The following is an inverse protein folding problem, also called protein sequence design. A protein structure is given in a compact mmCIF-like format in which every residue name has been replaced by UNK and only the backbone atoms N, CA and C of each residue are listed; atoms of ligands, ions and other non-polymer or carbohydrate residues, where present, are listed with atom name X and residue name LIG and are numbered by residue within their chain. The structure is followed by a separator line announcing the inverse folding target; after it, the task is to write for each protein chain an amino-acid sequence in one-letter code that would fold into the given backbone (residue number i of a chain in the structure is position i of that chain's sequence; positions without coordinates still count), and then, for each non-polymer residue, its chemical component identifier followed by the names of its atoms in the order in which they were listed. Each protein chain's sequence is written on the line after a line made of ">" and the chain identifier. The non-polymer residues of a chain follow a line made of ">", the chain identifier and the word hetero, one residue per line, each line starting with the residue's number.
data_IF_062557991586
#
_entry.id   IF_062557991586
#
_cell.length_a   1.000
_cell.length_b   1.000
_cell.length_c   1.000
_cell.angle_alpha   90.00
_cell.angle_beta   90.00
_cell.angle_gamma   90.00
#
_symmetry.space_group_name_H-M   'P 1'
#
loop_
_entity.id
_entity.type
_entity.pdbx_description
1 polymer ?
#
# COMPACT_ATOMS: atom_id res chain seq x y z
N UNK A 1 55.20 -4.73 8.75
CA UNK A 1 53.78 -3.97 8.77
C UNK A 1 52.92 -3.41 8.05
N UNK A 2 52.12 -3.40 7.86
CA UNK A 2 50.85 -2.71 7.25
C UNK A 2 50.86 -3.11 6.06
N UNK A 3 49.58 -3.50 5.02
CA UNK A 3 49.47 -3.69 4.08
C UNK A 3 49.54 -4.87 2.94
N UNK A 4 48.59 -5.92 2.82
CA UNK A 4 46.96 -5.49 2.40
C UNK A 4 45.89 -6.47 1.59
N UNK A 5 45.24 -7.65 2.17
CA UNK A 5 44.82 -8.94 1.57
C UNK A 5 43.54 -8.91 2.22
N UNK A 6 42.49 -9.08 1.54
CA UNK A 6 42.21 -10.25 0.30
C UNK A 6 40.73 -9.24 -0.44
N UNK A 7 40.93 -9.03 -1.79
CA UNK A 7 39.52 -8.80 -2.85
C UNK A 7 39.06 -9.98 -3.26
N UNK A 8 38.34 -10.34 -2.87
CA UNK A 8 37.26 -11.39 -4.21
C UNK A 8 37.86 -12.38 -4.17
N UNK A 9 36.96 -13.14 -4.28
CA UNK A 9 36.34 -14.70 -3.55
C UNK A 9 35.08 -15.40 -3.83
N UNK A 10 33.75 -15.24 -3.96
CA UNK A 10 32.64 -16.09 -4.24
C UNK A 10 31.50 -15.48 -4.99
N UNK A 11 31.84 -15.05 -6.68
CA UNK A 11 30.95 -15.30 -6.69
C UNK A 11 30.76 -16.48 -8.19
N UNK A 12 30.27 -17.52 -8.22
CA UNK A 12 29.92 -18.05 -9.49
C UNK A 12 29.85 -19.65 -9.19
N UNK A 13 28.07 -19.90 -9.04
CA UNK A 13 27.76 -21.14 -9.70
C UNK A 13 26.12 -20.97 -10.17
N UNK A 14 26.72 -20.35 -11.10
CA UNK A 14 25.19 -20.31 -11.74
C UNK A 14 25.23 -21.71 -12.85
N UNK A 15 24.48 -22.43 -12.84
CA UNK A 15 24.51 -23.63 -13.25
C UNK A 15 22.95 -23.51 -14.17
N UNK A 16 23.25 -23.43 -15.38
CA UNK A 16 22.74 -23.21 -16.64
C UNK A 16 22.07 -24.49 -16.73
N UNK A 17 20.59 -25.27 -16.13
CA UNK A 17 20.22 -25.99 -16.81
C UNK A 17 18.98 -26.27 -17.81
N UNK A 18 19.38 -26.61 -19.09
CA UNK A 18 18.36 -26.54 -20.03
C UNK A 18 17.06 -26.77 -20.01
N UNK A 19 15.96 -26.33 -20.29
CA UNK A 19 14.63 -26.80 -20.21
C UNK A 19 14.37 -27.48 -21.53
N UNK A 20 14.00 -28.57 -21.46
CA UNK A 20 13.72 -29.15 -22.59
C UNK A 20 12.41 -30.31 -22.06
N UNK A 21 11.41 -30.25 -22.73
CA UNK A 21 10.71 -31.55 -22.97
C UNK A 21 9.53 -31.88 -22.08
N UNK A 22 8.30 -31.70 -21.47
CA UNK A 22 7.13 -31.74 -21.43
C UNK A 22 6.85 -33.43 -20.31
N UNK A 23 6.25 -33.00 -19.15
CA UNK A 23 5.84 -34.16 -18.41
C UNK A 23 4.85 -33.51 -17.64
N UNK A 24 2.89 -34.04 -17.90
CA UNK A 24 2.28 -34.24 -16.61
C UNK A 24 2.47 -33.59 -15.59
N UNK A 25 1.52 -33.24 -15.38
CA UNK A 25 1.23 -32.33 -13.65
C UNK A 25 0.86 -32.84 -12.87
N UNK A 26 1.13 -33.14 -11.37
CA UNK A 26 0.87 -33.45 -10.40
C UNK A 26 0.02 -32.22 -9.87
N UNK A 27 -1.36 -32.60 -9.34
CA UNK A 27 -1.94 -31.64 -8.49
C UNK A 27 -1.23 -31.39 -7.26
N UNK A 28 -0.19 -30.28 -6.88
CA UNK A 28 -0.62 -29.80 -5.96
C UNK A 28 -1.87 -29.75 -5.21
N UNK A 29 -2.41 -29.98 -4.12
CA UNK A 29 -3.66 -29.63 -3.18
C UNK A 29 -2.71 -28.47 -2.25
N UNK A 30 -2.91 -27.10 -2.56
CA UNK A 30 -2.72 -25.93 -1.82
C UNK A 30 -3.95 -26.39 -0.67
N UNK A 31 -3.75 -26.15 -0.15
CA UNK A 31 -5.01 -25.59 1.41
C UNK A 31 -5.22 -24.24 1.24
N UNK A 32 -6.29 -23.78 0.26
CA UNK A 32 -7.49 -22.75 0.23
C UNK A 32 -7.64 -22.31 1.95
N UNK A 33 -6.64 -22.16 2.49
CA UNK A 33 -7.52 -21.19 3.78
C UNK A 33 -8.57 -20.30 3.26
N UNK A 34 -9.82 -20.24 3.70
CA UNK A 34 -10.93 -19.28 3.82
C UNK A 34 -9.97 -17.99 4.60
N UNK A 35 -10.74 -17.15 3.48
CA UNK A 35 -9.60 -15.13 4.18
C UNK A 35 -10.47 -15.34 5.73
N UNK A 36 -11.50 -16.52 6.45
CA UNK A 36 -11.97 -16.29 7.66
C UNK A 36 -11.11 -16.60 8.70
N UNK A 37 -10.55 -17.77 7.93
CA UNK A 37 -9.29 -18.45 9.28
C UNK A 37 -8.17 -18.04 9.22
N UNK A 38 -7.57 -16.90 8.68
CA UNK A 38 -6.85 -16.13 8.95
C UNK A 38 -6.37 -15.25 10.41
N UNK A 39 -5.64 -15.64 11.03
CA UNK A 39 -5.54 -15.56 12.70
C UNK A 39 -5.27 -13.83 12.30
N UNK A 40 -5.97 -13.01 13.40
CA UNK A 40 -6.18 -11.37 13.12
C UNK A 40 -6.56 -11.18 14.50
N UNK A 41 -5.69 -9.78 14.86
CA UNK A 41 -5.65 -8.97 15.84
C UNK A 41 -7.16 -9.08 16.35
N UNK A 42 -7.51 -8.43 17.84
CA UNK A 42 -8.90 -7.60 17.85
C UNK A 42 -8.86 -6.44 17.00
N UNK A 43 -9.89 -6.36 16.79
CA UNK A 43 -10.79 -5.07 16.29
C UNK A 43 -10.16 -3.47 16.73
N UNK A 44 -9.67 -2.84 15.88
CA UNK A 44 -9.17 -1.10 16.09
C UNK A 44 -9.90 -0.67 15.15
N UNK A 45 -11.35 0.09 15.64
CA UNK A 45 -11.77 0.92 15.33
C UNK A 45 -10.90 2.47 14.96
N UNK A 46 -10.75 3.84 13.97
CA UNK A 46 -10.79 4.75 13.90
C UNK A 46 -11.47 5.31 13.00
N UNK A 47 -11.62 6.53 13.70
CA UNK A 47 -12.86 7.40 12.56
C UNK A 47 -12.50 8.22 12.00
N UNK A 48 -12.52 8.78 10.89
CA UNK A 48 -12.05 9.85 9.67
C UNK A 48 -13.03 10.73 10.06
N UNK A 49 -12.63 12.20 9.65
CA UNK A 49 -13.72 13.02 9.54
C UNK A 49 -13.39 13.44 7.99
N UNK A 50 -14.12 13.50 7.16
CA UNK A 50 -14.64 14.13 6.58
C UNK A 50 -15.26 15.31 5.75
N UNK A 51 -14.32 16.17 4.83
CA UNK A 51 -14.73 17.84 4.43
C UNK A 51 -15.79 17.76 3.26
N UNK A 52 -16.76 18.22 3.74
CA UNK A 52 -17.76 19.00 3.02
C UNK A 52 -17.53 19.22 1.57
N UNK A 53 -16.26 19.95 1.41
CA UNK A 53 -15.47 20.12 0.20
C UNK A 53 -14.90 18.81 -0.81
N UNK A 54 -14.61 17.50 0.21
CA UNK A 54 -14.53 16.27 -1.04
C UNK A 54 -15.50 15.41 -1.16
N UNK A 55 -15.78 14.94 -2.28
CA UNK A 55 -16.61 14.09 -3.09
C UNK A 55 -16.51 12.74 -1.84
N UNK A 56 -17.75 12.55 -1.89
CA UNK A 56 -18.45 11.66 -0.06
C UNK A 56 -17.82 9.92 -0.75
N UNK A 57 -17.94 10.12 -2.07
CA UNK A 57 -17.37 8.61 -2.86
C UNK A 57 -15.99 8.35 -2.99
N UNK A 58 -15.23 9.09 -3.58
CA UNK A 58 -13.76 9.63 -3.46
C UNK A 58 -13.48 9.05 -2.24
N UNK A 59 -13.73 9.80 -0.98
CA UNK A 59 -13.50 10.05 0.48
C UNK A 59 -13.86 8.51 1.03
N UNK A 60 -14.79 8.35 0.78
CA UNK A 60 -15.16 6.44 1.36
C UNK A 60 -14.06 5.31 0.42
N UNK A 61 -14.44 5.73 -0.72
CA UNK A 61 -13.51 5.03 -1.51
C UNK A 61 -12.08 5.16 -0.93
N UNK A 62 -11.45 6.01 -1.32
CA UNK A 62 -9.79 5.89 -0.62
C UNK A 62 -9.88 5.40 0.97
N UNK A 63 -10.84 5.93 1.79
CA UNK A 63 -11.04 5.70 3.40
C UNK A 63 -10.74 3.55 3.20
N UNK A 64 -11.87 3.24 2.30
CA UNK A 64 -11.45 1.51 2.13
C UNK A 64 -10.64 1.68 1.97
N UNK A 65 -9.96 1.64 0.85
CA UNK A 65 -8.61 1.01 0.42
C UNK A 65 -7.55 1.30 1.16
N UNK A 66 -6.83 2.23 2.32
CA UNK A 66 -6.69 2.76 3.21
C UNK A 66 -7.13 1.70 4.51
N UNK A 67 -7.74 0.79 4.96
CA UNK A 67 -8.77 -0.11 6.09
C UNK A 67 -7.93 -1.29 4.86
N UNK A 68 -8.53 -1.31 3.89
CA UNK A 68 -7.88 -2.77 3.11
C UNK A 68 -6.68 -3.01 3.29
N UNK A 69 -5.95 -2.17 3.02
CA UNK A 69 -4.46 -2.11 3.26
C UNK A 69 -3.94 -2.03 4.31
N UNK A 70 -4.18 -1.92 5.15
CA UNK A 70 -3.98 -2.07 6.62
C UNK A 70 -4.01 -3.72 6.82
N UNK A 71 -5.41 -4.21 6.40
CA UNK A 71 -6.32 -5.42 6.75
C UNK A 71 -4.87 -6.17 6.44
N UNK A 72 -4.18 -6.13 5.27
CA UNK A 72 -3.41 -6.89 4.53
C UNK A 72 -1.83 -6.98 5.08
N UNK A 73 -1.70 -6.27 6.01
CA UNK A 73 -0.28 -6.25 6.94
C UNK A 73 -0.77 -7.18 8.06
N UNK A 74 0.62 -8.17 8.09
CA UNK A 74 0.71 -9.08 9.44
C UNK A 74 1.73 -7.34 10.41
N UNK A 75 1.17 -8.10 12.01
CA UNK A 75 2.15 -7.51 13.00
C UNK A 75 3.21 -6.91 12.62
N UNK A 76 3.76 -8.13 12.50
CA UNK A 76 5.45 -7.71 11.56
C UNK A 76 5.40 -6.83 10.80
N UNK A 77 5.01 -7.24 9.53
CA UNK A 77 5.46 -6.12 9.06
C UNK A 77 4.75 -4.62 9.14
N UNK A 78 3.65 -4.16 9.70
CA UNK A 78 3.38 -3.03 10.42
C UNK A 78 4.18 -2.45 11.44
N UNK A 79 5.11 -3.07 12.21
CA UNK A 79 5.66 -2.80 13.16
C UNK A 79 7.39 -2.30 12.64
N UNK A 80 7.61 -2.90 10.99
CA UNK A 80 8.38 -2.64 10.46
C UNK A 80 8.63 -1.94 9.83
N UNK A 81 7.86 -1.64 9.40
CA UNK A 81 6.93 0.07 8.59
C UNK A 81 6.86 0.86 9.33
N UNK A 82 6.33 0.97 10.41
CA UNK A 82 6.00 1.75 11.26
C UNK A 82 7.37 2.35 11.62
N UNK A 83 8.28 1.81 12.07
CA UNK A 83 9.73 1.74 12.91
C UNK A 83 10.30 2.87 11.54
N UNK A 84 10.28 2.11 10.62
CA UNK A 84 11.41 2.52 9.33
C UNK A 84 10.36 4.08 8.66
N UNK A 85 9.59 3.93 8.99
CA UNK A 85 8.74 6.02 8.65
C UNK A 85 9.15 6.06 9.67
N UNK A 86 9.00 6.28 10.74
CA UNK A 86 9.06 6.67 12.33
C UNK A 86 10.93 7.50 12.05
N UNK A 87 12.11 6.34 11.68
CA UNK A 87 13.36 6.60 11.69
C UNK A 87 13.74 7.53 10.43
N UNK A 88 13.20 7.35 9.21
CA UNK A 88 13.61 8.14 8.27
C UNK A 88 12.39 9.04 7.28
N UNK A 89 10.97 8.79 8.13
CA UNK A 89 9.87 9.45 6.71
C UNK A 89 9.61 8.73 5.60
N UNK A 90 9.09 9.27 4.67
CA UNK A 90 8.65 9.05 3.63
C UNK A 90 9.67 7.89 3.10
N UNK A 91 9.73 6.12 2.18
CA UNK A 91 10.75 5.56 1.48
C UNK A 91 10.90 6.65 0.00
N UNK A 92 11.51 7.09 -0.13
CA UNK A 92 12.13 7.50 -1.42
C UNK A 92 12.30 6.65 -2.73
N UNK A 93 12.46 4.94 -2.30
CA UNK A 93 12.53 4.03 -3.05
C UNK A 93 10.86 3.76 -3.85
N UNK A 94 9.90 4.38 -3.30
CA UNK A 94 8.51 4.08 -3.96
C UNK A 94 8.34 5.44 -4.92
N UNK A 95 9.53 5.98 -5.09
CA UNK A 95 9.22 7.43 -6.16
C UNK A 95 9.17 6.67 -7.30
N UNK A 96 10.01 5.75 -7.76
CA UNK A 96 9.79 4.95 -9.42
C UNK A 96 8.56 4.39 -9.44
N UNK A 97 7.77 3.78 -8.26
CA UNK A 97 6.28 2.75 -8.15
C UNK A 97 5.57 4.26 -8.74
N UNK A 98 5.67 5.07 -7.71
CA UNK A 98 5.04 6.26 -8.11
C UNK A 98 4.83 7.05 -9.35
N UNK A 99 6.01 7.02 -9.95
CA UNK A 99 6.42 7.82 -11.60
C UNK A 99 5.21 6.29 -12.42
N UNK A 100 5.98 5.44 -12.44
CA UNK A 100 5.19 4.40 -13.46
C UNK A 100 3.96 4.32 -13.06
N UNK A 101 3.11 4.56 -11.77
CA UNK A 101 1.48 4.40 -11.66
C UNK A 101 0.78 5.55 -12.09
N UNK A 102 1.43 6.64 -12.31
CA UNK A 102 1.07 7.98 -13.06
C UNK A 102 0.88 8.41 -14.31
N UNK A 103 2.08 7.52 -15.34
CA UNK A 103 2.35 7.07 -16.72
C UNK A 103 1.39 5.65 -16.88
N UNK A 104 1.65 5.05 -16.53
CA UNK A 104 0.37 4.43 -16.99
C UNK A 104 -1.09 4.46 -16.34
N UNK A 105 -1.83 4.92 -15.63
CA UNK A 105 -2.86 6.14 -15.62
C UNK A 105 -2.71 7.05 -16.69
N UNK A 106 -1.81 8.18 -17.11
CA UNK A 106 -2.30 8.80 -17.46
C UNK A 106 -2.58 8.10 -19.25
N UNK A 107 -1.75 7.06 -19.88
CA UNK A 107 -1.41 6.22 -21.08
C UNK A 107 -3.22 5.94 -21.20
N UNK A 108 -3.39 5.13 -19.80
CA UNK A 108 -5.30 4.94 -19.88
C UNK A 108 -6.23 6.05 -19.70
N UNK A 109 -5.99 6.94 -19.40
CA UNK A 109 -7.18 7.77 -19.33
C UNK A 109 -6.66 8.59 -20.36
N UNK A 110 -5.81 8.32 -21.67
CA UNK A 110 -5.94 9.47 -22.70
C UNK A 110 -6.81 8.14 -23.82
N UNK A 111 -6.31 6.95 -23.64
CA UNK A 111 -6.89 5.60 -24.51
C UNK A 111 -8.86 6.01 -24.65
N UNK A 112 -9.04 5.92 -23.05
CA UNK A 112 -10.43 5.69 -22.63
C UNK A 112 -11.33 7.12 -23.12
N UNK A 113 -10.55 8.30 -23.34
CA UNK A 113 -10.88 9.55 -24.19
C UNK A 113 -10.74 9.31 -25.70
N UNK A 114 -9.89 8.84 -26.06
CA UNK A 114 -10.07 8.63 -27.40
C UNK A 114 -10.98 7.50 -27.68
N UNK A 115 -11.18 6.55 -26.99
CA UNK A 115 -12.53 5.78 -27.41
C UNK A 115 -13.99 6.35 -27.16
N UNK A 116 -13.81 7.73 -26.41
CA UNK A 116 -15.11 8.24 -26.53
C UNK A 116 -15.26 9.36 -28.04
N UNK A 117 -14.29 9.23 -28.88
CA UNK A 117 -14.27 10.05 -29.64
C UNK A 117 -13.47 11.42 -29.53
N UNK A 118 -12.74 11.59 -29.07
CA UNK A 118 -12.25 12.70 -28.56
C UNK A 118 -10.96 12.94 -29.87
N UNK A 119 -10.05 14.12 -30.51
CA UNK A 119 -8.76 13.89 -31.06
C UNK A 119 -7.74 13.43 -29.91
N UNK A 120 -6.41 12.97 -30.59
CA UNK A 120 -5.80 12.67 -29.73
C UNK A 120 -4.87 14.19 -29.17
N UNK A 121 -4.59 15.28 -29.34
CA UNK A 121 -4.60 16.20 -29.15
C UNK A 121 -5.63 16.42 -27.70
N UNK A 122 -6.95 16.57 -27.65
CA UNK A 122 -7.90 16.96 -26.47
C UNK A 122 -7.42 15.99 -26.00
N UNK A 123 -7.75 14.47 -25.89
CA UNK A 123 -7.56 13.64 -25.14
C UNK A 123 -6.24 13.75 -24.36
N UNK A 124 -4.82 13.98 -24.66
CA UNK A 124 -4.22 14.32 -24.13
C UNK A 124 -4.15 15.30 -23.01
N UNK A 125 -4.67 16.44 -23.56
CA UNK A 125 -4.91 17.90 -22.83
C UNK A 125 -5.52 17.36 -21.67
N UNK A 126 -6.90 16.34 -21.73
CA UNK A 126 -7.84 16.22 -21.04
C UNK A 126 -7.09 15.96 -19.83
N UNK A 127 -6.46 14.57 -20.38
CA UNK A 127 -5.81 13.58 -19.34
C UNK A 127 -4.59 13.97 -18.88
N UNK A 128 -4.08 14.97 -18.97
CA UNK A 128 -3.13 15.67 -18.30
C UNK A 128 -3.40 16.81 -17.07
N UNK A 129 -4.90 17.54 -18.06
CA UNK A 129 -5.85 17.93 -16.46
C UNK A 129 -5.83 17.44 -15.54
N UNK A 130 -6.38 16.28 -15.91
CA UNK A 130 -7.25 15.38 -14.79
C UNK A 130 -5.74 14.77 -13.66
N UNK A 131 -4.46 14.66 -14.36
CA UNK A 131 -3.41 13.87 -13.81
C UNK A 131 -2.79 14.98 -12.80
N UNK A 132 -3.07 16.51 -12.62
CA UNK A 132 -2.85 17.10 -12.34
C UNK A 132 -4.20 16.98 -10.84
N UNK A 133 -5.18 16.86 -10.58
CA UNK A 133 -6.25 16.41 -9.50
C UNK A 133 -5.70 14.90 -8.86
N UNK A 134 -5.00 14.29 -9.47
CA UNK A 134 -4.76 12.75 -8.91
C UNK A 134 -3.23 12.57 -8.09
N UNK A 135 -3.32 11.83 -7.43
CA UNK A 135 -1.81 11.35 -6.91
C UNK A 135 -1.89 9.76 -6.71
N UNK A 136 -0.66 9.17 -7.11
CA UNK A 136 -0.69 8.04 -6.41
C UNK A 136 -0.47 7.56 -5.33
N UNK A 137 -1.24 6.48 -4.95
CA UNK A 137 -2.31 6.39 -3.59
C UNK A 137 -1.49 5.47 -2.75
N UNK A 138 -0.88 5.00 -1.61
CA UNK A 138 -0.38 4.09 -1.02
C UNK A 138 -1.29 3.61 -0.57
N UNK A 139 -1.55 2.16 -0.23
CA UNK A 139 -3.25 1.86 0.41
C UNK A 139 -2.61 0.67 1.84
N UNK A 140 -2.53 0.94 2.85
CA UNK A 140 -2.54 2.14 3.87
C UNK A 140 -1.30 2.63 3.13
N UNK A 141 -1.58 4.62 3.62
CA UNK A 141 -0.48 5.45 3.25
C UNK A 141 0.89 4.99 4.22
N UNK A 142 2.00 5.23 3.79
CA UNK A 142 3.30 5.27 4.15
C UNK A 142 3.02 5.25 6.10
N UNK A 143 2.78 6.71 6.15
CA UNK A 143 2.70 7.29 8.03
C UNK A 143 1.43 5.67 8.31
N UNK A 144 0.91 5.36 8.30
CA UNK A 144 -0.22 4.17 8.68
C UNK A 144 0.58 2.74 8.69
N UNK A 145 2.04 2.90 8.05
CA UNK A 145 2.49 1.44 8.15
C UNK A 145 2.57 0.54 6.81
N UNK A 146 2.35 1.72 5.82
CA UNK A 146 1.81 0.91 4.17
C UNK A 146 3.07 0.66 3.43
N UNK A 147 2.94 0.13 2.53
CA UNK A 147 4.66 -0.40 1.72
C UNK A 147 5.02 0.36 0.10
N UNK A 148 6.19 0.69 0.94
CA UNK A 148 6.72 2.05 0.18
C UNK A 148 6.44 1.83 -1.47
N UNK A 149 6.75 0.42 -1.77
CA UNK A 149 6.85 0.06 -3.07
C UNK A 149 5.58 -0.23 -3.96
N UNK A 150 4.52 -0.21 -2.85
CA UNK A 150 2.83 -0.39 -3.49
C UNK A 150 2.54 0.62 -4.20
N UNK A 151 1.77 0.96 -4.88
CA UNK A 151 0.96 1.44 -5.43
C UNK A 151 -0.41 1.03 -5.63
N UNK A 152 -1.66 1.17 -4.73
CA UNK A 152 -2.68 0.59 -4.93
C UNK A 152 -3.60 1.90 -6.50
N UNK A 153 -3.41 2.71 -6.97
CA UNK A 153 -4.05 3.11 -7.97
C UNK A 153 -3.82 4.67 -7.89
N UNK A 154 -4.43 5.89 -8.60
CA UNK A 154 -4.77 7.32 -8.59
C UNK A 154 -5.84 7.36 -7.33
N UNK A 155 -6.32 8.41 -7.19
CA UNK A 155 -7.41 9.63 -6.37
C UNK A 155 -7.43 10.56 -6.33
N UNK A 156 -8.34 11.18 -5.73
CA UNK A 156 -8.01 13.00 -5.53
C UNK A 156 -6.69 13.40 -4.77
N UNK A 157 -6.15 13.81 -4.98
CA UNK A 157 -4.73 14.17 -4.05
C UNK A 157 -5.20 14.88 -3.18
N UNK A 158 -6.37 15.82 -2.58
CA UNK A 158 -6.93 16.45 -2.00
C UNK A 158 -7.66 15.49 -0.52
N UNK A 159 -8.48 14.56 -1.16
CA UNK A 159 -8.95 13.52 -0.43
C UNK A 159 -7.53 12.66 0.20
N UNK A 160 -6.71 12.61 -0.24
CA UNK A 160 -5.28 11.65 -0.07
C UNK A 160 -4.57 12.35 1.27
N UNK A 161 -4.71 13.69 0.57
CA UNK A 161 -3.68 14.20 1.77
C UNK A 161 -4.57 14.59 2.94
N UNK A 162 -5.54 14.68 2.83
CA UNK A 162 -6.59 15.22 3.72
C UNK A 162 -6.77 13.45 5.07
N UNK A 163 -6.34 12.54 4.74
CA UNK A 163 -6.21 11.18 4.86
C UNK A 163 -5.43 10.95 5.84
N UNK A 164 -4.38 11.76 4.85
CA UNK A 164 -2.18 11.47 5.36
C UNK A 164 -2.27 12.30 6.45
N UNK A 165 -2.70 13.81 6.70
CA UNK A 165 -3.09 14.70 7.87
C UNK A 165 -3.94 14.19 8.70
N UNK A 166 -4.73 13.56 8.42
CA UNK A 166 -5.54 12.82 9.79
C UNK A 166 -4.90 11.45 10.61
N UNK A 167 -3.79 10.68 9.57
CA UNK A 167 -3.39 9.84 10.42
C UNK A 167 -2.53 10.31 11.46
N UNK A 168 -1.76 11.77 10.77
CA UNK A 168 -0.69 11.98 12.17
C UNK A 168 -1.31 12.25 13.73
N UNK A 169 -2.41 12.23 13.81
CA UNK A 169 -3.10 12.23 14.96
C UNK A 169 -3.94 10.83 15.53
N UNK A 170 -3.76 10.43 14.46
CA UNK A 170 -4.69 8.58 15.28
C UNK A 170 -4.18 7.53 14.86
N UNK A 171 -2.56 7.73 14.13
CA UNK A 171 -1.50 6.78 14.54
C UNK A 171 -1.12 6.22 15.48
N UNK A 172 -0.83 7.16 16.90
CA UNK A 172 -0.36 6.48 17.70
C UNK A 172 -1.04 5.50 18.65
N UNK A 173 -2.45 5.88 18.43
CA UNK A 173 -3.76 4.89 19.41
C UNK A 173 -2.99 3.68 18.72
N UNK A 174 -3.37 3.21 16.94
CA UNK A 174 -3.07 2.18 16.52
C UNK A 174 -1.75 1.90 16.97
N UNK A 175 -0.61 2.24 16.88
CA UNK A 175 0.04 1.86 17.55
C UNK A 175 0.85 1.35 18.47
N UNK A 176 0.44 1.92 19.46
CA UNK A 176 0.15 1.67 21.05
C UNK A 176 -0.45 0.31 20.97
N UNK A 177 -1.90 -0.11 20.89
CA UNK A 177 -2.53 -0.98 20.49
C UNK A 177 -1.94 -2.12 20.04
N UNK A 178 -1.28 -2.22 18.58
CA UNK A 178 -0.95 -3.06 18.19
C UNK A 178 0.58 -3.66 18.50
N UNK A 179 1.46 -2.75 19.51
CA UNK A 179 2.70 -3.09 20.29
C UNK A 179 1.99 -3.64 21.36
N UNK A 180 1.01 -3.40 22.20
CA UNK A 180 0.41 -4.07 23.47
C UNK A 180 0.10 -5.39 23.08
N UNK A 181 -0.53 -5.56 22.03
CA UNK A 181 -1.05 -7.07 21.52
C UNK A 181 0.06 -8.11 21.10
N UNK A 182 1.51 -7.32 20.49
CA UNK A 182 2.39 -8.21 20.35
C UNK A 182 3.47 -8.56 21.17
N UNK A 183 3.46 -8.15 22.57
CA UNK A 183 3.72 -8.25 23.93
C UNK A 183 3.53 -9.87 24.37
N UNK A 184 2.45 -10.00 23.86
CA UNK A 184 1.58 -11.25 24.45
C UNK A 184 1.53 -12.68 23.10
N UNK A 185 2.49 -12.03 21.69
CA UNK A 185 2.55 -13.16 20.83
C UNK A 185 3.53 -13.59 20.85
N UNK A 186 3.82 -14.97 20.23
CA UNK A 186 5.06 -15.53 20.23
C UNK A 186 5.94 -14.77 18.89
N UNK A 187 7.11 -15.04 18.42
CA UNK A 187 7.56 -14.42 17.29
C UNK A 187 7.16 -15.33 16.07
N UNK A 188 6.24 -16.56 15.91
CA UNK A 188 5.79 -17.14 14.83
C UNK A 188 4.12 -16.48 14.76
N UNK A 189 3.58 -15.97 16.14
CA UNK A 189 2.45 -15.47 15.75
C UNK A 189 2.40 -13.89 15.60
N UNK A 190 3.88 -12.95 15.99
CA UNK A 190 3.70 -12.15 15.21
C UNK A 190 3.45 -12.00 13.46
N UNK A 191 4.25 -13.10 12.61
CA UNK A 191 4.43 -12.80 11.84
C UNK A 191 3.46 -13.70 11.00
N UNK A 192 2.57 -13.72 11.56
CA UNK A 192 1.17 -14.75 10.79
C UNK A 192 0.11 -13.96 11.20
N UNK A 193 -0.15 -13.15 12.36
CA UNK A 193 -1.07 -12.92 12.55
C UNK A 193 -1.04 -11.15 12.11
N UNK A 194 -2.65 -10.88 11.26
CA UNK A 194 -2.96 -9.87 10.02
C UNK A 194 -3.53 -8.87 10.97
N UNK A 195 -3.64 -7.70 10.62
CA UNK A 195 -4.40 -6.41 11.35
C UNK A 195 -5.68 -6.67 11.36
N UNK A 196 -6.62 -6.11 12.15
CA UNK A 196 -7.73 -6.17 11.95
C UNK A 196 -8.30 -4.86 12.39
N UNK A 197 -8.52 -3.56 11.10
CA UNK A 197 -8.65 -2.25 11.44
C UNK A 197 -9.91 -2.13 10.66
N UNK A 198 -10.88 -1.39 11.43
CA UNK A 198 -11.90 -0.57 10.94
C UNK A 198 -11.99 0.82 10.77
N UNK A 199 -11.84 2.07 9.47
CA UNK A 199 -11.71 3.10 9.07
C UNK A 199 -13.32 3.41 9.11
N UNK A 200 -13.65 3.92 9.86
CA UNK A 200 -15.19 4.58 9.98
C UNK A 200 -15.29 6.32 9.75
N UNK A 201 -15.90 6.82 9.39
CA UNK A 201 -16.34 8.16 9.02
C UNK A 201 -17.43 8.94 9.24
N UNK A 202 -17.27 10.17 9.71
CA UNK A 202 -18.49 11.07 9.74
C UNK A 202 -18.37 12.16 9.19
N UNK A 203 -18.54 13.67 9.07
CA UNK A 203 -18.75 14.77 8.62
C UNK A 203 -19.48 15.69 9.77
N UNK A 204 -18.92 16.94 10.21
CA UNK A 204 -18.97 17.85 10.89
C UNK A 204 -20.00 18.83 10.27
N UNK A 205 -20.98 19.36 10.80
CA UNK A 205 -22.17 19.48 10.32
C UNK A 205 -23.68 19.53 9.70
N UNK A 206 -23.89 18.47 10.07
CA UNK A 206 -24.82 17.47 9.88
C UNK A 206 -25.76 17.90 11.76
N UNK A 207 -26.52 19.07 11.62
CA UNK A 207 -27.12 19.31 12.83
C UNK A 207 -28.28 20.44 12.49
#
# INVERSE_FOLDING_TARGET
>A
MIHADVKTKAVKDLGIVKMAGSGKGTKGTGNVRHLDDVPRISEIEVNFKRNIKHDPEEFARQLKNQEKGMNELTVNEYLKNRERYIAKGRAIEGNSAQKMARQEALKDKIAELRKQGLSRADATKQASDWMDTQAALHNPDQIAGGRADSIGGLGDKRVNSSLGSQWKYRIDIVDEQIRKTAENMSPAEIKNTYLNVKLTQYQKGAF
#
